data_IF_993257042904
#
_entry.id   IF_993257042904
#
_cell.length_a   1.000
_cell.length_b   1.000
_cell.length_c   1.000
_cell.angle_alpha   90.00
_cell.angle_beta   90.00
_cell.angle_gamma   90.00
#
_symmetry.space_group_name_H-M   'P 1'
#
loop_
_entity.id
_entity.type
_entity.pdbx_description
1 polymer ?
#
# COMPACT_ATOMS: atom_id res chain seq x y z
N UNK A 1 4.81 -7.68 -29.45
CA UNK A 1 5.21 -5.98 -28.77
C UNK A 1 4.43 -5.29 -28.72
N UNK A 2 2.92 -5.53 -29.45
CA UNK A 2 2.41 -4.12 -29.78
C UNK A 2 1.45 -3.69 -28.66
N UNK A 3 1.07 -4.66 -28.08
CA UNK A 3 -0.45 -4.96 -26.62
C UNK A 3 0.37 -4.51 -25.34
N UNK A 4 2.01 -3.99 -24.92
CA UNK A 4 2.38 -3.28 -24.41
C UNK A 4 2.25 -2.10 -24.37
N UNK A 5 2.38 -1.61 -25.55
CA UNK A 5 2.33 0.07 -25.59
C UNK A 5 0.91 0.56 -25.20
N UNK A 6 -0.14 0.22 -25.78
CA UNK A 6 -1.37 0.24 -25.68
C UNK A 6 -1.96 0.31 -23.92
N UNK A 7 -1.28 -0.63 -23.52
CA UNK A 7 -2.02 -0.93 -21.67
C UNK A 7 -1.03 0.06 -21.23
N UNK A 8 0.19 0.23 -21.34
CA UNK A 8 0.91 1.72 -20.61
C UNK A 8 0.85 2.82 -20.78
N UNK A 9 -0.12 2.79 -22.06
CA UNK A 9 -0.76 4.27 -22.78
C UNK A 9 -2.11 4.28 -21.45
N UNK A 10 -2.94 3.80 -21.68
CA UNK A 10 -4.16 3.81 -21.05
C UNK A 10 -3.68 4.30 -19.54
N UNK A 11 -2.91 3.08 -18.77
CA UNK A 11 -2.48 3.73 -17.14
C UNK A 11 -1.78 5.44 -17.15
N UNK A 12 -1.24 5.45 -18.30
CA UNK A 12 -0.53 6.94 -17.83
C UNK A 12 -1.64 7.81 -17.84
N UNK A 13 -2.61 7.70 -18.71
CA UNK A 13 -3.98 8.65 -18.71
C UNK A 13 -4.57 9.00 -18.02
N UNK A 14 -4.57 7.55 -16.65
CA UNK A 14 -5.44 7.97 -15.70
C UNK A 14 -4.49 8.26 -14.66
N UNK A 15 -3.49 8.25 -14.76
CA UNK A 15 -2.31 8.57 -13.07
C UNK A 15 -2.53 10.51 -13.53
N UNK A 16 -2.34 11.18 -15.13
CA UNK A 16 -2.49 11.96 -15.20
C UNK A 16 -3.70 12.96 -14.44
N UNK A 17 -4.80 12.46 -13.69
CA UNK A 17 -5.91 13.65 -13.54
C UNK A 17 -5.41 13.13 -11.62
N UNK A 18 -5.06 11.95 -11.22
CA UNK A 18 -4.75 12.37 -9.47
C UNK A 18 -3.76 13.25 -8.96
N UNK A 19 -4.81 14.11 -7.85
CA UNK A 19 -4.19 14.87 -7.27
C UNK A 19 -3.82 14.61 -6.16
N UNK A 20 -2.80 15.54 -5.50
CA UNK A 20 -2.95 15.27 -3.95
C UNK A 20 -4.07 16.09 -3.27
N UNK A 21 -4.18 14.93 -2.38
CA UNK A 21 -5.38 14.98 -1.67
C UNK A 21 -4.50 16.55 -0.59
N UNK A 22 -5.68 17.74 -0.45
CA UNK A 22 -5.93 18.09 0.80
C UNK A 22 -5.92 17.91 2.38
N UNK A 23 -5.37 18.56 3.41
CA UNK A 23 -5.43 17.94 4.69
C UNK A 23 -6.60 17.43 4.75
N UNK A 24 -7.43 18.35 4.90
CA UNK A 24 -9.08 18.05 5.30
C UNK A 24 -9.58 16.82 4.79
N UNK A 25 -9.14 16.44 3.52
CA UNK A 25 -9.48 14.90 2.83
C UNK A 25 -8.67 13.71 3.52
N UNK A 26 -7.45 13.96 3.82
CA UNK A 26 -6.01 13.27 4.48
C UNK A 26 -7.15 12.84 5.94
N UNK A 27 -7.49 13.89 6.51
CA UNK A 27 -8.20 13.72 7.60
C UNK A 27 -9.15 13.21 7.33
N UNK A 28 -9.96 12.84 6.86
CA UNK A 28 -11.15 12.11 6.29
C UNK A 28 -10.98 10.67 6.30
N UNK A 29 -10.00 10.48 5.42
CA UNK A 29 -9.83 9.14 4.86
C UNK A 29 -9.15 8.83 6.37
N UNK A 30 -8.53 8.83 7.22
CA UNK A 30 -7.56 8.62 8.14
C UNK A 30 -8.43 7.92 9.42
N UNK A 31 -9.79 8.51 9.02
CA UNK A 31 -10.57 8.03 10.28
C UNK A 31 -11.22 6.59 10.37
N UNK A 32 -11.04 6.05 9.20
CA UNK A 32 -11.03 4.87 8.75
C UNK A 32 -10.17 3.71 8.50
N UNK A 33 -8.94 4.53 9.39
CA UNK A 33 -7.59 3.84 9.43
C UNK A 33 -7.01 4.34 10.45
N UNK A 34 -7.14 3.86 11.64
CA UNK A 34 -7.12 3.87 13.20
C UNK A 34 -5.38 3.21 13.77
N UNK A 35 -5.14 2.30 12.69
CA UNK A 35 -3.35 2.33 13.02
C UNK A 35 -2.28 3.27 12.20
N UNK A 36 -2.88 4.04 11.42
CA UNK A 36 -2.29 4.32 10.17
C UNK A 36 -1.87 5.61 10.79
N UNK A 37 -0.65 6.41 10.16
CA UNK A 37 -0.58 7.55 10.33
C UNK A 37 0.68 8.60 9.53
N UNK A 38 0.24 9.68 9.52
CA UNK A 38 1.36 10.50 8.49
C UNK A 38 2.43 10.82 9.10
N UNK A 39 3.49 9.89 8.38
CA UNK A 39 5.01 10.35 8.74
C UNK A 39 5.59 10.99 7.86
N UNK A 40 6.11 12.31 7.93
CA UNK A 40 7.24 12.32 6.97
C UNK A 40 6.58 12.36 5.42
N UNK A 41 5.34 13.21 5.10
CA UNK A 41 4.25 13.21 4.08
C UNK A 41 4.05 11.86 3.25
N UNK A 42 4.13 10.52 4.13
CA UNK A 42 3.34 9.51 3.60
C UNK A 42 2.64 8.91 5.03
N UNK A 43 1.62 7.76 4.56
CA UNK A 43 0.51 6.96 4.65
C UNK A 43 1.50 6.45 5.74
N UNK A 44 1.68 5.68 7.07
CA UNK A 44 2.89 5.01 7.30
C UNK A 44 1.99 3.80 8.41
N UNK A 45 2.04 2.73 8.13
CA UNK A 45 1.86 1.19 9.09
C UNK A 45 2.73 0.70 9.61
N UNK A 46 3.14 0.07 10.83
CA UNK A 46 3.95 -1.15 11.32
C UNK A 46 3.33 -1.82 11.58
N UNK A 47 3.50 -3.35 11.61
CA UNK A 47 2.82 -4.53 11.79
C UNK A 47 4.24 -5.12 12.50
N UNK A 48 3.91 -6.16 13.61
CA UNK A 48 4.42 -6.75 14.33
C UNK A 48 3.99 -8.82 14.09
N UNK A 49 4.51 -9.34 13.85
CA UNK A 49 4.40 -10.50 13.79
C UNK A 49 4.60 -11.12 14.62
N UNK A 50 4.00 -13.14 14.74
CA UNK A 50 4.79 -13.30 15.77
C UNK A 50 6.22 -13.62 15.74
N UNK A 51 7.13 -14.13 13.91
CA UNK A 51 8.50 -14.60 14.19
C UNK A 51 8.43 -14.29 12.48
N UNK A 52 10.06 -13.94 11.96
CA UNK A 52 10.24 -13.66 10.51
C UNK A 52 9.43 -14.14 9.61
N UNK A 53 9.42 -15.47 9.76
CA UNK A 53 8.93 -16.40 8.88
C UNK A 53 7.37 -15.96 9.00
N UNK A 54 6.95 -15.34 9.51
CA UNK A 54 5.53 -14.73 9.60
C UNK A 54 5.84 -13.64 8.75
N UNK A 55 6.57 -12.70 9.06
CA UNK A 55 6.62 -11.34 8.18
C UNK A 55 7.12 -11.62 7.02
N UNK A 56 7.62 -11.99 6.41
CA UNK A 56 7.90 -12.42 5.43
C UNK A 56 6.50 -13.29 4.22
N UNK A 57 6.28 -14.14 5.09
CA UNK A 57 4.92 -14.14 4.66
C UNK A 57 3.70 -13.53 4.38
N UNK A 58 3.64 -13.22 5.09
CA UNK A 58 2.76 -11.44 4.92
C UNK A 58 3.04 -10.46 3.86
N UNK A 59 4.32 -9.95 3.76
CA UNK A 59 5.20 -9.30 2.71
C UNK A 59 5.34 -10.30 1.22
N UNK A 60 4.63 -11.18 1.02
CA UNK A 60 4.43 -12.31 -0.21
C UNK A 60 3.15 -12.12 -0.36
N UNK A 61 2.00 -12.01 0.69
CA UNK A 61 0.89 -12.05 0.31
C UNK A 61 0.39 -10.53 0.01
N UNK A 62 1.33 -9.33 0.29
CA UNK A 62 1.03 -8.12 -0.10
C UNK A 62 1.61 -7.87 -1.65
N UNK A 63 1.96 -8.77 -2.34
CA UNK A 63 2.43 -8.64 -3.68
C UNK A 63 1.17 -8.70 -4.27
N UNK A 64 0.77 -9.13 -4.26
CA UNK A 64 -0.59 -9.47 -5.62
C UNK A 64 -1.86 -8.04 -5.23
N UNK A 65 -1.56 -7.66 -3.73
CA UNK A 65 -2.86 -6.52 -3.85
C UNK A 65 -2.03 -5.22 -4.32
N UNK A 66 -0.73 -5.07 -4.32
CA UNK A 66 0.30 -4.13 -4.97
C UNK A 66 -0.08 -3.88 -6.25
N UNK A 67 0.61 -5.10 -6.53
CA UNK A 67 0.47 -5.20 -8.28
C UNK A 67 -1.15 -4.66 -8.93
N UNK A 68 -2.17 -5.42 -7.95
CA UNK A 68 -4.01 -5.45 -8.80
C UNK A 68 -3.78 -3.67 -8.70
N UNK A 69 -3.45 -3.01 -7.41
CA UNK A 69 -3.63 -1.44 -7.44
C UNK A 69 -2.82 -0.19 -8.51
N UNK A 70 -1.43 -1.40 -8.89
CA UNK A 70 -0.59 -0.75 -9.86
C UNK A 70 -0.05 0.43 -8.85
N UNK A 71 0.11 0.01 -7.53
CA UNK A 71 0.55 1.22 -6.65
C UNK A 71 1.11 0.38 -5.38
N UNK A 72 2.49 0.59 -5.40
CA UNK A 72 3.57 -0.36 -4.81
C UNK A 72 3.58 0.53 -3.46
N UNK A 73 4.05 -0.12 -2.50
CA UNK A 73 4.42 0.56 -1.21
C UNK A 73 5.92 0.55 -0.73
N UNK A 74 6.51 1.49 -0.33
CA UNK A 74 7.38 0.98 0.64
C UNK A 74 7.70 0.40 1.77
N UNK A 75 8.25 -0.79 1.31
CA UNK A 75 8.56 -2.46 3.15
C UNK A 75 9.43 -1.78 3.53
N UNK A 76 10.10 -1.94 4.82
CA UNK A 76 11.05 -2.13 5.45
C UNK A 76 10.68 -3.36 6.35
N UNK A 77 11.50 -4.50 6.55
CA UNK A 77 11.47 -5.73 7.12
C UNK A 77 12.60 -5.22 8.29
N UNK A 78 12.08 -5.36 9.97
CA UNK A 78 12.99 -5.28 11.00
C UNK A 78 13.03 -6.93 11.70
N UNK A 79 13.18 -7.64 11.78
CA UNK A 79 12.65 -8.79 12.12
C UNK A 79 11.73 -9.14 11.78
N UNK A 80 11.01 -9.40 12.87
CA UNK A 80 9.08 -9.55 13.16
C UNK A 80 8.35 -8.42 12.77
N UNK A 81 9.12 -7.35 12.37
CA UNK A 81 8.41 -6.06 11.97
C UNK A 81 8.16 -5.59 10.38
N UNK A 82 6.84 -5.71 10.17
CA UNK A 82 7.07 -4.29 8.61
C UNK A 82 6.29 -3.42 8.88
N UNK A 83 7.13 -2.83 8.54
CA UNK A 83 6.95 -1.14 8.05
C UNK A 83 6.53 -0.79 6.75
N UNK A 84 5.12 -0.51 6.40
CA UNK A 84 4.79 -0.29 5.39
C UNK A 84 4.43 1.37 5.14
N UNK A 85 5.15 2.44 4.08
CA UNK A 85 5.24 3.38 3.88
C UNK A 85 4.46 3.52 2.60
N UNK A 86 3.24 4.48 2.26
CA UNK A 86 2.70 5.14 0.69
C UNK A 86 2.81 5.96 0.63
N UNK A 87 2.71 6.89 -0.72
CA UNK A 87 2.82 7.81 -1.43
C UNK A 87 2.70 7.65 -2.71
N UNK A 88 1.99 9.05 -3.76
CA UNK A 88 1.96 8.40 -4.80
C UNK A 88 3.17 9.55 -5.22
N UNK A 89 4.39 9.12 -5.37
CA UNK A 89 5.96 9.71 -5.78
C UNK A 89 5.57 10.40 -6.95
N UNK A 90 5.21 10.23 -8.10
CA UNK A 90 4.96 11.01 -9.30
C UNK A 90 3.94 12.30 -9.07
N UNK A 91 3.48 12.41 -8.02
CA UNK A 91 2.34 13.25 -7.57
C UNK A 91 2.73 14.26 -6.68
N UNK A 92 3.81 13.74 -5.99
CA UNK A 92 4.74 14.39 -5.05
C UNK A 92 3.94 14.51 -3.56
N UNK A 93 3.15 13.72 -3.27
CA UNK A 93 2.03 13.68 -1.93
C UNK A 93 1.10 12.50 -2.14
N UNK A 94 -0.13 12.66 -0.46
CA UNK A 94 -0.83 11.40 -0.46
C UNK A 94 -2.28 11.62 -1.70
N UNK A 95 -2.54 10.78 -2.00
CA UNK A 95 -3.51 10.62 -2.99
C UNK A 95 -4.36 9.33 -2.55
N UNK A 96 -5.63 9.53 -3.21
CA UNK A 96 -6.71 8.63 -3.15
C UNK A 96 -5.69 7.19 -2.89
N UNK A 97 -5.38 6.59 -3.85
CA UNK A 97 -4.58 5.17 -4.10
C UNK A 97 -3.93 4.55 -3.13
N UNK A 98 -3.30 6.07 -1.95
CA UNK A 98 -2.39 5.85 -1.01
C UNK A 98 -3.64 5.18 0.26
N UNK A 99 -4.76 5.22 0.25
CA UNK A 99 -5.45 5.11 1.10
C UNK A 99 -6.44 3.84 0.63
N UNK A 100 -6.54 3.63 -0.49
CA UNK A 100 -7.35 2.47 -0.91
C UNK A 100 -6.11 2.00 -0.78
N UNK A 101 -5.10 1.49 -0.86
CA UNK A 101 -4.31 0.31 -0.92
C UNK A 101 -3.63 0.27 0.82
N UNK A 102 -4.02 1.17 1.72
CA UNK A 102 -3.72 1.06 2.98
C UNK A 102 -5.36 0.28 3.54
N UNK A 103 -6.10 0.59 2.94
CA UNK A 103 -7.68 -0.10 3.44
C UNK A 103 -7.39 -1.41 3.15
N UNK A 104 -7.03 -1.69 2.01
CA UNK A 104 -6.60 -3.48 1.50
C UNK A 104 -5.41 -4.04 2.35
N UNK A 105 -4.84 -3.51 2.80
CA UNK A 105 -3.60 -4.24 3.56
C UNK A 105 -4.25 -3.81 5.29
N UNK A 106 -5.14 -2.99 5.36
CA UNK A 106 -5.33 -3.47 6.98
C UNK A 106 -6.63 -4.51 6.89
N UNK A 107 -7.07 -4.42 5.91
CA UNK A 107 -8.18 -5.83 5.58
C UNK A 107 -7.37 -7.48 5.70
N UNK A 108 -6.19 -7.21 5.04
CA UNK A 108 -5.20 -8.23 5.11
C UNK A 108 -4.56 -8.54 6.45
N UNK A 109 -4.37 -7.67 6.56
CA UNK A 109 -3.87 -7.26 8.65
C UNK A 109 -4.85 -8.23 9.27
N UNK A 110 -5.79 -7.60 9.12
CA UNK A 110 -7.29 -7.76 9.94
C UNK A 110 -7.74 -9.12 9.59
N UNK A 111 -7.84 -10.16 8.81
CA UNK A 111 -7.99 -11.18 8.25
C UNK A 111 -6.67 -12.33 8.54
N UNK A 112 -5.59 -11.78 8.95
CA UNK A 112 -4.01 -12.45 8.88
C UNK A 112 -4.57 -13.62 9.80
N UNK A 113 -3.92 -15.05 9.64
CA UNK A 113 -3.68 -16.31 10.20
C UNK A 113 -2.46 -16.36 9.84
N UNK A 114 -1.65 -17.10 11.15
CA UNK A 114 -0.42 -17.56 10.93
C UNK A 114 0.31 -18.64 10.17
N UNK A 115 -0.43 -19.65 9.81
CA UNK A 115 -0.57 -20.69 8.98
C UNK A 115 -1.08 -19.77 7.26
N UNK A 116 -1.42 -18.79 6.84
CA UNK A 116 -1.62 -18.34 5.66
C UNK A 116 -0.15 -18.33 4.97
N UNK A 117 -0.44 -18.97 3.98
CA UNK A 117 0.85 -18.43 2.41
C UNK A 117 0.55 -18.07 1.62
N UNK A 118 0.71 -17.06 0.51
CA UNK A 118 0.84 -16.38 -0.56
C UNK A 118 1.91 -17.17 -0.76
N UNK A 119 1.44 -17.24 -2.14
CA UNK A 119 2.82 -17.14 -4.04
C UNK A 119 2.06 -16.03 -4.99
N UNK A 120 3.16 -15.61 -5.46
CA UNK A 120 3.11 -14.49 -5.90
C UNK A 120 3.64 -14.74 -7.45
#
# INVERSE_FOLDING_TARGET
>A
MEFYSAFLLVQKTEIHNIKPLSETEIYQYLQDLSNWQIKDNKLSYTHKFQNFVEAINFVNCLVTPAETANHHPDIAISYNQVTINLTTHDVGGLTVLDFELATTISQLIKTWKSDKQCQF
#
